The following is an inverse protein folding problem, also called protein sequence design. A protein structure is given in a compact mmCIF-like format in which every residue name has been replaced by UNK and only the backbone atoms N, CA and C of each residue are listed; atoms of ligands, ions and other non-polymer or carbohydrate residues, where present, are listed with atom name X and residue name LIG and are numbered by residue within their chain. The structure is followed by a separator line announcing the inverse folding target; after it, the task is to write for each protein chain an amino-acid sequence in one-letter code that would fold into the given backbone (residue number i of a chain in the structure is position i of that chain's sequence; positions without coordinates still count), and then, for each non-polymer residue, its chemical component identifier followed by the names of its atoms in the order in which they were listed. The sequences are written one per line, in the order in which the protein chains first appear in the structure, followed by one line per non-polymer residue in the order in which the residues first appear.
data_IF_734169442188
#
_entry.id   IF_734169442188
#
_cell.length_a   1.000
_cell.length_b   1.000
_cell.length_c   1.000
_cell.angle_alpha   90.00
_cell.angle_beta   90.00
_cell.angle_gamma   90.00
#
_symmetry.space_group_name_H-M   'P 1'
#
loop_
_entity.id
_entity.type
_entity.pdbx_description
1 polymer ?
#
# COMPACT_ATOMS: atom_id res chain seq x y z
N UNK A 1 17.09 2.71 17.69
CA UNK A 1 16.97 1.76 18.54
C UNK A 1 16.90 0.14 18.45
N UNK A 2 17.34 -0.36 19.24
CA UNK A 2 17.83 -2.10 18.80
C UNK A 2 16.44 -2.29 18.44
N UNK A 3 15.24 -2.33 18.79
CA UNK A 3 13.94 -2.96 17.79
C UNK A 3 13.83 -2.90 16.55
N UNK A 4 13.81 -1.44 15.76
CA UNK A 4 14.45 -0.81 14.55
C UNK A 4 15.66 -1.61 13.90
N UNK A 5 16.39 -1.86 14.41
CA UNK A 5 17.45 -2.74 14.22
C UNK A 5 17.64 -4.16 13.64
N UNK A 6 16.63 -4.67 14.63
CA UNK A 6 15.85 -5.83 14.21
C UNK A 6 14.88 -6.15 13.51
N UNK A 7 14.59 -5.24 13.57
CA UNK A 7 12.81 -5.64 12.00
C UNK A 7 11.47 -5.29 12.58
N UNK A 8 11.41 -5.25 14.42
CA UNK A 8 10.37 -5.57 15.25
C UNK A 8 9.28 -4.33 14.47
N UNK A 9 10.25 -2.99 14.63
CA UNK A 9 9.15 -2.37 14.37
C UNK A 9 9.96 -1.35 12.95
N UNK A 10 8.80 0.04 12.32
CA UNK A 10 9.91 0.43 11.13
C UNK A 10 10.29 1.52 11.62
N UNK A 11 9.65 2.23 12.73
CA UNK A 11 10.24 3.64 12.86
C UNK A 11 9.98 3.75 14.58
N UNK A 12 11.36 4.38 15.22
CA UNK A 12 11.14 5.19 16.11
C UNK A 12 11.13 6.16 16.77
N UNK A 13 10.18 7.08 17.24
CA UNK A 13 9.58 8.56 17.07
C UNK A 13 10.15 8.78 18.65
N UNK A 14 10.02 9.94 19.41
CA UNK A 14 10.09 11.17 20.41
C UNK A 14 8.28 10.74 20.68
N UNK A 15 8.15 10.47 21.95
CA UNK A 15 6.44 9.92 22.82
C UNK A 15 5.60 11.13 22.09
N UNK A 16 6.23 12.70 22.04
CA UNK A 16 5.37 13.94 21.10
C UNK A 16 5.55 13.81 20.03
N UNK A 17 6.19 12.99 19.14
CA UNK A 17 6.40 13.34 17.88
C UNK A 17 5.64 11.63 16.91
N UNK A 18 5.40 10.80 18.14
CA UNK A 18 4.51 9.67 17.48
C UNK A 18 3.27 9.38 16.89
N UNK A 19 2.64 9.91 17.18
CA UNK A 19 0.91 10.19 17.03
C UNK A 19 1.14 11.26 15.39
N UNK A 20 1.63 12.51 15.75
CA UNK A 20 1.95 13.15 14.12
C UNK A 20 2.18 11.87 12.97
N UNK A 21 3.62 11.73 13.73
CA UNK A 21 4.21 10.52 12.08
C UNK A 21 3.45 9.67 11.97
N UNK A 22 2.88 8.76 12.55
CA UNK A 22 2.19 7.94 12.73
C UNK A 22 1.01 8.32 11.87
N UNK A 23 -0.14 9.34 12.04
CA UNK A 23 -0.83 9.79 11.10
C UNK A 23 -0.89 10.50 9.52
N UNK A 24 0.58 10.85 9.66
CA UNK A 24 1.38 11.10 8.46
C UNK A 24 1.53 9.71 7.39
N UNK A 25 1.93 8.83 8.04
CA UNK A 25 2.05 7.65 7.23
C UNK A 25 0.72 6.86 7.15
N UNK A 26 -0.36 7.03 8.12
CA UNK A 26 -1.55 6.67 7.50
C UNK A 26 -2.24 7.35 6.15
N UNK A 27 -2.06 8.60 6.45
CA UNK A 27 -2.33 9.74 5.54
C UNK A 27 -1.93 9.12 4.17
N UNK A 28 -1.20 9.09 4.23
CA UNK A 28 -0.05 8.47 2.57
C UNK A 28 -0.06 7.21 2.37
N UNK A 29 -0.59 5.71 2.99
CA UNK A 29 -1.81 4.97 2.82
C UNK A 29 -3.14 5.10 2.38
N UNK A 30 -3.79 5.71 2.99
CA UNK A 30 -5.25 5.78 3.12
C UNK A 30 -5.55 7.09 1.39
N UNK A 31 -4.69 7.26 1.25
CA UNK A 31 -4.80 8.31 -0.32
C UNK A 31 -4.55 7.42 -1.31
N UNK A 32 -4.05 6.34 -0.89
CA UNK A 32 -3.75 5.29 -2.51
C UNK A 32 -5.39 4.46 -2.59
N UNK A 33 -5.47 3.79 -3.80
CA UNK A 33 -6.44 2.99 -4.55
C UNK A 33 -7.04 1.94 -3.36
N UNK A 34 -8.11 1.79 -2.47
CA UNK A 34 -8.26 0.99 -1.65
C UNK A 34 -8.05 -0.27 -2.01
N UNK A 35 -8.38 -1.09 -3.02
CA UNK A 35 -8.14 -2.13 -3.67
C UNK A 35 -6.53 -2.84 -3.95
N UNK A 36 -6.30 -2.03 -4.82
CA UNK A 36 -4.49 -2.25 -4.69
C UNK A 36 -4.18 -2.24 -3.45
N UNK A 37 -4.16 -1.37 -2.47
CA UNK A 37 -3.68 -1.53 -0.94
C UNK A 37 -4.12 -2.75 -0.48
N UNK A 38 -5.22 -3.26 -0.65
CA UNK A 38 -6.17 -4.39 -0.12
C UNK A 38 -4.91 -5.72 -0.75
N UNK A 39 -4.70 -5.49 -1.85
CA UNK A 39 -4.31 -6.57 -2.97
C UNK A 39 -2.49 -7.02 -2.49
N UNK A 40 -1.95 -5.64 -2.04
CA UNK A 40 -0.44 -5.80 -1.39
C UNK A 40 -0.33 -6.28 -0.33
N UNK A 41 -1.21 -5.80 0.40
CA UNK A 41 -1.66 -6.51 2.52
C UNK A 41 -2.06 -8.57 1.91
N UNK A 42 -2.16 -8.34 1.50
CA UNK A 42 -2.91 -10.22 0.99
C UNK A 42 -1.83 -10.44 0.49
N UNK A 43 -0.91 -10.15 -0.21
CA UNK A 43 0.63 -10.44 -1.49
C UNK A 43 1.49 -10.65 -0.26
N UNK A 44 1.65 -9.66 0.24
CA UNK A 44 2.87 -9.67 1.63
C UNK A 44 2.66 -10.90 2.55
N UNK A 45 1.84 -11.07 3.02
CA UNK A 45 1.07 -12.12 3.83
C UNK A 45 1.26 -13.59 2.94
N UNK A 46 1.21 -13.24 2.22
CA UNK A 46 1.17 -14.78 0.92
C UNK A 46 2.97 -14.71 0.89
N UNK A 47 3.59 -13.88 0.78
CA UNK A 47 5.44 -14.16 0.60
C UNK A 47 5.71 -14.09 1.98
N UNK A 48 5.31 -14.12 2.98
CA UNK A 48 5.55 -13.83 4.53
C UNK A 48 5.81 -15.25 4.99
N UNK A 49 4.71 -16.01 4.73
CA UNK A 49 4.63 -17.73 4.82
C UNK A 49 4.66 -18.80 3.47
N UNK A 50 5.65 -18.20 3.05
CA UNK A 50 6.75 -18.80 2.25
C UNK A 50 5.32 -19.80 0.73
N UNK A 51 4.97 -19.12 0.11
CA UNK A 51 3.75 -19.60 -0.15
C UNK A 51 4.47 -19.91 -1.71
N UNK A 52 4.74 -20.74 -2.53
CA UNK A 52 5.34 -21.27 -3.78
C UNK A 52 4.84 -20.65 -4.99
N UNK A 53 3.35 -19.83 -4.84
CA UNK A 53 2.96 -19.67 -6.16
C UNK A 53 2.53 -17.92 -5.85
N UNK A 54 3.57 -17.59 -5.47
CA UNK A 54 3.02 -16.04 -4.90
C UNK A 54 3.30 -15.19 -6.03
N UNK A 55 4.14 -15.44 -6.91
CA UNK A 55 4.35 -14.64 -8.05
C UNK A 55 3.06 -14.92 -8.91
N UNK A 56 2.73 -16.65 -9.06
CA UNK A 56 1.59 -16.20 -9.90
C UNK A 56 0.21 -15.69 -9.62
N UNK A 57 0.28 -15.29 -8.36
CA UNK A 57 -0.77 -14.58 -7.42
C UNK A 57 -0.44 -13.23 -7.50
N UNK A 58 0.71 -12.89 -7.58
CA UNK A 58 0.81 -11.32 -7.91
C UNK A 58 0.88 -10.83 -9.42
N UNK A 59 0.73 -11.52 -10.23
CA UNK A 59 0.67 -11.27 -11.57
C UNK A 59 -1.12 -11.44 -11.84
N UNK A 60 -1.73 -12.76 -11.66
CA UNK A 60 -2.92 -12.39 -11.24
C UNK A 60 -3.50 -11.07 -10.67
N UNK A 61 -3.03 -10.40 -9.57
CA UNK A 61 -3.90 -9.37 -8.75
C UNK A 61 -3.14 -8.52 -9.49
N UNK A 62 -2.15 -7.94 -10.36
CA UNK A 62 -2.16 -7.39 -10.82
C UNK A 62 -2.71 -7.12 -11.76
N UNK A 63 -3.13 -8.35 -13.04
CA UNK A 63 -3.92 -8.27 -14.26
C UNK A 63 -5.60 -6.98 -13.76
N UNK A 64 -5.80 -7.87 -12.58
CA UNK A 64 -7.07 -7.34 -12.00
C UNK A 64 -7.77 -5.84 -11.92
N UNK A 65 -6.01 -5.19 -11.38
CA UNK A 65 -6.01 -3.94 -10.76
C UNK A 65 -6.27 -3.42 -11.96
N UNK A 66 -5.93 -3.58 -13.13
CA UNK A 66 -6.26 -2.63 -14.26
C UNK A 66 -7.72 -2.28 -15.04
N UNK A 67 -8.46 -3.32 -14.61
CA UNK A 67 -10.11 -3.12 -14.93
C UNK A 67 -11.55 -2.26 -13.59
N UNK A 68 -9.70 -1.68 -12.84
CA UNK A 68 -11.09 -0.98 -11.78
C UNK A 68 -10.99 0.73 -12.42
N UNK A 69 -11.62 0.87 -11.69
CA UNK A 69 -12.04 2.61 -11.68
C UNK A 69 -11.13 3.18 -10.97
N UNK A 70 -10.57 3.20 -10.41
CA UNK A 70 -9.16 3.63 -9.79
C UNK A 70 -8.00 3.39 -10.92
N UNK A 71 -7.83 2.19 -10.71
CA UNK A 71 -6.50 2.14 -11.71
C UNK A 71 -6.44 3.37 -13.17
N UNK A 72 -7.99 3.16 -13.63
CA UNK A 72 -8.44 4.36 -14.97
C UNK A 72 -8.34 5.85 -13.93
N UNK A 73 -8.80 6.11 -13.26
CA UNK A 73 -8.14 7.22 -12.67
C UNK A 73 -6.85 7.47 -12.07
N UNK A 74 -6.41 6.90 -11.93
CA UNK A 74 -4.68 6.94 -11.26
C UNK A 74 -4.09 7.40 -12.58
N UNK A 75 -4.67 6.37 -13.66
CA UNK A 75 -3.63 6.90 -15.07
C UNK A 75 -3.78 8.18 -15.50
N UNK A 76 -5.16 8.65 -15.22
CA UNK A 76 -5.68 9.82 -15.85
C UNK A 76 -5.38 11.10 -14.96
N UNK A 77 -5.29 10.79 -13.99
CA UNK A 77 -4.79 11.81 -12.68
C UNK A 77 -3.55 12.27 -13.14
N UNK A 78 -2.56 11.12 -13.17
CA UNK A 78 -0.67 11.21 -13.63
C UNK A 78 -1.30 12.04 -15.17
N UNK A 79 -1.52 11.34 -16.04
CA UNK A 79 -1.51 12.47 -17.38
C UNK A 79 -2.16 13.84 -17.32
N UNK A 80 -2.96 14.58 -16.28
CA UNK A 80 -3.62 15.72 -16.06
C UNK A 80 -2.32 16.66 -15.24
N UNK A 81 -1.55 15.64 -14.62
CA UNK A 81 -0.76 15.54 -13.15
C UNK A 81 -1.41 16.66 -12.27
N UNK A 82 -2.82 16.26 -11.51
CA UNK A 82 -3.63 16.58 -10.38
C UNK A 82 -3.67 15.12 -9.25
N UNK A 83 -4.05 15.29 -8.39
CA UNK A 83 -4.33 14.59 -6.89
C UNK A 83 -5.36 13.69 -7.64
N UNK A 84 -5.23 12.08 -7.62
CA UNK A 84 -6.30 11.58 -7.56
C UNK A 84 -7.12 11.22 -6.87
N UNK A 85 -8.24 11.01 -7.42
CA UNK A 85 -9.91 10.47 -6.29
C UNK A 85 -9.77 9.49 -6.49
N UNK A 86 -9.33 8.27 -5.80
CA UNK A 86 -9.98 6.71 -5.64
C UNK A 86 -11.32 6.92 -4.32
N UNK A 87 -11.82 5.76 -5.16
CA UNK A 87 -13.53 5.79 -4.36
C UNK A 87 -13.21 3.95 -4.06
N UNK A 88 -12.28 3.00 -4.49
CA UNK A 88 -12.35 1.99 -4.12
C UNK A 88 -13.27 1.00 -5.13
N UNK A 89 -13.14 1.07 -6.21
CA UNK A 89 -14.09 0.68 -7.38
C UNK A 89 -13.30 -0.03 -8.49
#
# INVERSE_FOLDING_TARGET
SEAKSLGLVNEVYPADELLPKTYQVLRTITGKAPIAIAKIIELTNLAAIGHADGLQKEIAAFGLLFDTADAKEGARAFLEKRVPNFTGQ
#
